data_IF_652475422037
#
_entry.id   IF_652475422037
#
_cell.length_a   1.000
_cell.length_b   1.000
_cell.length_c   1.000
_cell.angle_alpha   90.00
_cell.angle_beta   90.00
_cell.angle_gamma   90.00
#
_symmetry.space_group_name_H-M   'P 1'
#
loop_
_entity.id
_entity.type
_entity.pdbx_description
1 polymer ?
#
# COMPACT_ATOMS: atom_id res chain seq x y z
N UNK A 1 -9.48 8.59 -15.29
CA UNK A 1 -8.28 7.76 -15.18
C UNK A 1 -8.11 6.91 -16.21
N UNK A 2 -8.91 5.89 -16.43
CA UNK A 2 -9.38 4.74 -17.24
C UNK A 2 -9.75 5.70 -18.59
N UNK A 3 -10.40 6.45 -18.56
CA UNK A 3 -10.92 6.92 -19.74
C UNK A 3 -10.26 8.09 -20.53
N UNK A 4 -9.24 8.21 -19.90
CA UNK A 4 -7.78 9.37 -20.05
C UNK A 4 -7.13 8.14 -21.26
N UNK A 5 -6.56 6.85 -20.42
CA UNK A 5 -6.00 5.98 -20.90
C UNK A 5 -6.58 5.62 -22.16
N UNK A 6 -7.80 5.22 -22.46
CA UNK A 6 -8.59 4.75 -23.51
C UNK A 6 -8.11 5.48 -24.36
N UNK A 7 -8.58 6.82 -24.30
CA UNK A 7 -8.44 7.95 -25.45
C UNK A 7 -7.07 8.40 -25.40
N UNK A 8 -6.05 8.29 -24.83
CA UNK A 8 -4.67 8.19 -25.33
C UNK A 8 -4.57 6.98 -26.00
N UNK A 9 -4.64 5.76 -25.82
CA UNK A 9 -4.61 4.57 -26.76
C UNK A 9 -5.02 4.71 -27.96
N UNK A 10 -6.25 4.91 -28.02
CA UNK A 10 -7.26 5.27 -29.04
C UNK A 10 -6.28 6.18 -30.39
N UNK A 11 -6.15 7.19 -29.76
CA UNK A 11 -5.26 8.29 -30.46
C UNK A 11 -3.89 8.11 -30.87
N UNK A 12 -2.94 7.26 -29.83
CA UNK A 12 -1.83 6.64 -30.53
C UNK A 12 -2.02 6.23 -31.06
N UNK A 13 -3.14 5.11 -31.45
CA UNK A 13 -3.24 4.13 -33.16
C UNK A 13 -4.00 4.51 -34.02
N UNK A 14 -4.60 5.58 -33.97
CA UNK A 14 -5.03 6.64 -34.97
C UNK A 14 -3.90 7.45 -35.64
N UNK A 15 -2.59 8.19 -34.70
CA UNK A 15 -1.21 8.26 -35.06
C UNK A 15 -0.61 7.50 -36.42
N UNK A 16 -0.65 6.34 -35.49
CA UNK A 16 0.12 5.41 -36.22
C UNK A 16 -0.76 4.80 -37.62
N UNK A 17 -1.85 4.91 -38.08
CA UNK A 17 -2.36 4.38 -38.68
C UNK A 17 -2.15 2.99 -38.66
N UNK A 18 -2.80 2.48 -36.94
CA UNK A 18 -2.84 1.18 -36.90
C UNK A 18 -4.34 1.05 -35.93
N UNK A 19 -5.18 2.00 -36.37
CA UNK A 19 -6.63 2.31 -35.66
C UNK A 19 -7.73 1.12 -36.14
N UNK A 20 -7.81 -0.03 -34.81
CA UNK A 20 -8.75 -1.01 -35.31
C UNK A 20 -9.30 -1.42 -33.78
N UNK A 21 -10.90 -0.82 -34.09
CA UNK A 21 -11.62 -1.46 -32.96
C UNK A 21 -11.78 -2.25 -32.53
N UNK A 22 -11.49 -3.50 -32.86
CA UNK A 22 -11.53 -4.75 -32.34
C UNK A 22 -10.75 -5.17 -32.11
N UNK A 23 -8.98 -4.97 -32.22
CA UNK A 23 -7.52 -5.30 -31.87
C UNK A 23 -7.85 -4.33 -30.23
N UNK A 24 -8.72 -2.69 -30.52
CA UNK A 24 -8.49 -2.62 -28.91
C UNK A 24 -9.40 -3.27 -27.88
N UNK A 25 -10.54 -3.49 -28.72
CA UNK A 25 -11.19 -3.79 -27.89
C UNK A 25 -11.10 -5.28 -27.24
N UNK A 26 -10.13 -6.46 -28.37
CA UNK A 26 -9.47 -7.61 -27.51
C UNK A 26 -8.06 -7.23 -26.79
N UNK A 27 -7.48 -6.29 -27.00
CA UNK A 27 -6.29 -6.23 -26.21
C UNK A 27 -7.10 -5.57 -24.44
N UNK A 28 -8.06 -4.69 -24.43
CA UNK A 28 -8.90 -4.35 -23.52
C UNK A 28 -9.33 -5.67 -22.55
N UNK A 29 -10.12 -6.99 -23.01
CA UNK A 29 -10.83 -7.85 -22.80
C UNK A 29 -9.54 -8.95 -21.98
N UNK A 30 -8.44 -8.90 -22.72
CA UNK A 30 -7.28 -9.81 -22.58
C UNK A 30 -6.77 -8.82 -21.28
N UNK A 31 -6.34 -7.95 -21.55
CA UNK A 31 -5.93 -7.24 -20.27
C UNK A 31 -6.42 -7.30 -18.88
N UNK A 32 -7.95 -7.46 -18.76
CA UNK A 32 -8.55 -7.82 -17.92
C UNK A 32 -8.78 -9.10 -16.88
N UNK A 33 -8.88 -9.99 -18.87
CA UNK A 33 -9.19 -11.60 -18.07
C UNK A 33 -7.59 -11.81 -17.92
N UNK A 34 -6.98 -11.27 -16.69
CA UNK A 34 -5.77 -11.81 -16.01
C UNK A 34 -5.92 -12.68 -14.60
N UNK A 35 -6.17 -13.89 -14.95
CA UNK A 35 -6.06 -14.42 -13.03
C UNK A 35 -4.82 -13.96 -12.33
N UNK A 36 -4.16 -13.41 -12.52
CA UNK A 36 -3.16 -12.70 -11.22
C UNK A 36 -4.06 -11.44 -10.64
N UNK A 37 -4.61 -10.72 -11.69
CA UNK A 37 -5.31 -9.53 -11.08
C UNK A 37 -6.84 -10.02 -10.56
N UNK A 38 -6.95 -11.25 -10.27
CA UNK A 38 -7.95 -11.75 -9.11
C UNK A 38 -7.63 -11.67 -8.07
N UNK A 39 -6.06 -11.78 -7.92
CA UNK A 39 -5.51 -11.87 -6.31
C UNK A 39 -5.66 -10.34 -5.90
N UNK A 40 -6.00 -9.43 -6.77
CA UNK A 40 -6.59 -7.70 -6.17
C UNK A 40 -7.81 -7.83 -5.40
N UNK A 41 -8.93 -8.51 -5.90
CA UNK A 41 -10.38 -8.50 -5.47
C UNK A 41 -9.99 -9.39 -3.49
N UNK A 42 -9.29 -10.39 -3.77
CA UNK A 42 -9.41 -11.16 -2.36
C UNK A 42 -8.31 -10.70 -1.77
N UNK A 43 -7.43 -9.50 -1.82
CA UNK A 43 -6.14 -9.21 -0.73
C UNK A 43 -7.24 -8.05 -0.13
N UNK A 44 -7.58 -7.53 -1.01
CA UNK A 44 -8.71 -6.06 -0.50
C UNK A 44 -9.89 -6.40 0.76
N UNK A 45 -10.49 -7.57 -0.13
CA UNK A 45 -11.67 -8.25 0.81
C UNK A 45 -10.49 -8.90 1.87
N UNK A 46 -9.99 -9.27 1.93
CA UNK A 46 -8.96 -10.15 3.30
C UNK A 46 -8.91 -8.94 4.40
N UNK A 47 -8.02 -7.83 3.76
CA UNK A 47 -7.87 -6.72 4.58
C UNK A 47 -8.98 -6.18 5.17
N UNK A 48 -10.10 -5.87 4.62
CA UNK A 48 -11.46 -5.31 5.23
C UNK A 48 -11.94 -6.30 6.22
N UNK A 49 -11.70 -7.68 5.97
CA UNK A 49 -12.48 -8.21 6.92
C UNK A 49 -11.28 -8.26 8.19
N UNK A 50 -10.01 -8.66 7.96
CA UNK A 50 -8.99 -8.11 8.88
C UNK A 50 -9.52 -6.97 9.52
N UNK A 51 -9.38 -6.29 9.01
CA UNK A 51 -9.87 -4.57 9.73
C UNK A 51 -11.11 -4.85 10.54
N UNK A 52 -12.20 -5.01 9.58
CA UNK A 52 -13.54 -5.54 10.72
C UNK A 52 -13.07 -5.99 11.94
N UNK A 53 -12.82 -7.22 11.86
CA UNK A 53 -11.88 -8.17 13.02
C UNK A 53 -11.42 -7.75 14.15
N UNK A 54 -10.82 -6.69 13.85
CA UNK A 54 -10.06 -5.50 14.81
C UNK A 54 -8.79 -6.38 14.97
N UNK A 55 -7.79 -6.41 14.20
CA UNK A 55 -6.73 -6.77 13.82
C UNK A 55 -6.08 -5.90 13.79
N UNK A 56 -6.21 -4.66 13.22
CA UNK A 56 -5.63 -3.54 12.95
C UNK A 56 -5.30 -2.93 14.52
N UNK A 57 -6.37 -3.12 15.39
CA UNK A 57 -6.24 -2.38 17.05
C UNK A 57 -4.88 -3.75 17.83
N UNK A 58 -4.99 -4.45 17.59
CA UNK A 58 -3.79 -5.63 18.06
C UNK A 58 -2.52 -5.45 17.51
N UNK A 59 -2.71 -4.92 16.35
CA UNK A 59 -0.95 -4.73 15.54
C UNK A 59 -0.60 -3.25 15.56
N UNK A 60 -1.64 -2.51 16.42
CA UNK A 60 -0.82 -1.50 17.10
C UNK A 60 -0.48 -2.06 18.74
N UNK A 61 -1.11 -2.77 19.51
CA UNK A 61 -0.85 -2.90 20.73
C UNK A 61 0.68 -3.85 20.93
N UNK A 62 1.01 -4.42 19.98
CA UNK A 62 2.49 -5.37 19.54
C UNK A 62 3.56 -4.31 19.92
N UNK A 63 3.77 -3.73 19.02
CA UNK A 63 4.69 -2.42 19.14
C UNK A 63 4.41 -1.25 19.91
N UNK A 64 3.26 -1.13 20.81
CA UNK A 64 2.88 -0.55 21.74
C UNK A 64 3.75 -0.83 23.01
N UNK A 65 3.75 -2.45 23.36
CA UNK A 65 4.48 -3.02 24.39
C UNK A 65 5.87 -3.23 24.21
N UNK A 66 6.37 -3.12 23.13
CA UNK A 66 7.60 -3.22 22.90
C UNK A 66 8.26 -2.17 22.83
N UNK A 67 7.71 -0.88 22.40
CA UNK A 67 8.81 0.07 22.13
C UNK A 67 7.72 1.59 22.45
N UNK A 68 6.64 1.52 23.27
CA UNK A 68 5.73 2.48 23.61
C UNK A 68 6.17 3.31 24.95
N UNK A 69 6.76 2.85 25.56
CA UNK A 69 7.35 3.14 27.06
C UNK A 69 8.89 4.04 26.91
N UNK A 70 9.88 4.18 25.69
CA UNK A 70 10.34 4.96 24.84
C UNK A 70 10.30 6.50 24.83
N UNK A 71 11.25 7.35 24.81
CA UNK A 71 10.61 8.72 24.70
C UNK A 71 10.82 8.49 23.11
N UNK A 72 9.50 9.19 22.64
CA UNK A 72 9.46 9.11 21.12
C UNK A 72 8.41 7.67 20.39
N UNK A 73 8.28 6.78 21.67
CA UNK A 73 8.27 5.30 21.66
C UNK A 73 6.53 5.83 20.60
N UNK A 74 5.65 6.31 20.60
CA UNK A 74 4.20 6.61 19.66
C UNK A 74 4.59 6.67 18.24
N UNK A 75 6.14 7.40 17.82
CA UNK A 75 6.71 7.53 16.82
C UNK A 75 6.29 6.24 16.09
N UNK A 76 7.93 5.35 17.11
CA UNK A 76 8.20 3.97 16.97
C UNK A 76 7.07 3.54 16.70
N UNK A 77 5.89 3.06 17.36
CA UNK A 77 4.67 2.34 17.21
C UNK A 77 4.46 2.52 16.00
N UNK A 78 3.64 3.79 15.33
CA UNK A 78 3.56 3.87 14.24
C UNK A 78 4.16 3.93 13.15
N UNK A 79 5.47 3.51 12.60
CA UNK A 79 6.27 3.03 12.17
C UNK A 79 6.18 1.83 11.77
N UNK A 80 6.03 1.07 13.11
CA UNK A 80 6.30 -0.12 12.75
C UNK A 80 4.89 -0.73 12.66
N UNK A 81 3.86 -0.38 13.17
CA UNK A 81 2.43 -1.19 12.63
C UNK A 81 1.87 -0.65 11.71
N UNK A 82 2.49 0.47 10.69
CA UNK A 82 2.33 0.79 9.62
C UNK A 82 3.15 -0.54 8.66
N UNK A 83 4.86 -0.67 8.73
CA UNK A 83 4.89 -1.88 8.32
C UNK A 83 4.18 -3.17 8.35
N UNK A 84 3.88 -3.60 9.40
CA UNK A 84 2.81 -4.67 9.97
C UNK A 84 2.01 -4.71 8.94
N UNK A 85 1.05 -3.49 9.10
CA UNK A 85 0.10 -3.70 8.14
C UNK A 85 0.12 -3.39 6.98
N UNK A 86 1.07 -2.61 6.07
CA UNK A 86 1.83 -3.08 5.13
C UNK A 86 1.72 -4.81 4.28
N UNK A 87 2.22 -5.21 5.41
CA UNK A 87 2.16 -6.93 4.80
C UNK A 87 0.75 -7.33 5.07
N UNK A 88 -0.22 -7.07 5.76
CA UNK A 88 -1.29 -7.82 5.60
C UNK A 88 -2.48 -7.27 4.40
N UNK A 89 -2.52 -5.88 4.16
CA UNK A 89 -3.49 -5.62 2.91
C UNK A 89 -2.37 -4.91 1.58
N UNK A 90 -1.47 -4.06 1.67
CA UNK A 90 -0.89 -3.77 0.88
C UNK A 90 -1.74 -2.13 0.17
N UNK A 91 -2.40 -1.62 1.31
CA UNK A 91 -3.30 -0.51 1.01
C UNK A 91 -2.83 0.37 1.54
N UNK A 92 -1.87 1.65 0.89
CA UNK A 92 -1.63 2.52 1.09
C UNK A 92 -2.80 3.50 2.11
N UNK A 93 -3.56 3.99 1.17
CA UNK A 93 -4.87 4.72 1.89
C UNK A 93 -5.37 4.48 3.54
N UNK A 94 -5.91 2.78 3.35
CA UNK A 94 -6.62 2.23 4.61
C UNK A 94 -5.87 1.70 5.58
N UNK A 95 -5.19 1.45 5.36
CA UNK A 95 -3.67 1.32 6.23
C UNK A 95 -3.31 2.48 7.19
N UNK A 96 -3.09 3.44 6.17
CA UNK A 96 -2.75 4.75 6.73
C UNK A 96 -3.94 5.61 7.87
N UNK A 97 -4.93 5.24 7.15
CA UNK A 97 -6.52 5.65 7.99
C UNK A 97 -6.56 4.75 9.35
N UNK A 98 -6.35 3.58 9.03
CA UNK A 98 -6.31 2.85 10.07
C UNK A 98 -5.14 3.11 11.83
N UNK A 99 -4.69 3.44 10.97
CA UNK A 99 -3.24 3.63 11.86
C UNK A 99 -3.23 4.72 12.47
N UNK A 100 -3.59 5.79 11.96
CA UNK A 100 -3.91 7.15 11.78
C UNK A 100 -5.00 7.35 13.35
N UNK A 101 -6.69 6.92 12.86
CA UNK A 101 -7.42 6.98 13.66
C UNK A 101 -7.18 6.01 14.98
N UNK A 102 -6.24 5.40 15.00
CA UNK A 102 -5.60 4.84 16.30
C UNK A 102 -4.45 6.06 17.26
N UNK A 103 -3.95 5.96 16.61
CA UNK A 103 -2.58 6.71 17.16
C UNK A 103 -2.31 8.50 17.41
N UNK A 104 -3.17 8.69 16.29
CA UNK A 104 -3.15 10.19 16.45
C UNK A 104 -3.66 10.97 17.44
N UNK A 105 -4.82 10.08 17.86
CA UNK A 105 -5.78 10.66 19.37
C UNK A 105 -4.60 10.51 20.31
N UNK A 106 -4.38 9.44 20.35
CA UNK A 106 -3.32 9.07 21.73
C UNK A 106 -1.44 9.49 21.29
N UNK A 107 -1.60 10.06 20.66
CA UNK A 107 0.11 11.01 20.17
C UNK A 107 -0.57 12.71 20.77
N UNK A 108 -1.47 12.64 20.14
CA UNK A 108 -2.40 14.18 21.16
C UNK A 108 -1.95 14.00 22.46
N UNK A 109 -2.85 13.13 22.72
CA UNK A 109 -2.83 13.29 24.19
C UNK A 109 -1.54 13.43 25.23
N UNK A 110 -0.56 12.36 24.19
CA UNK A 110 0.40 13.04 25.10
C UNK A 110 1.46 13.43 24.66
N UNK A 111 0.87 14.99 24.25
CA UNK A 111 1.26 16.03 23.74
C UNK A 111 2.41 16.19 22.72
N UNK A 112 2.50 15.10 22.06
CA UNK A 112 3.47 15.08 20.41
C UNK A 112 2.76 16.42 19.61
N UNK A 113 3.16 17.40 18.67
CA UNK A 113 2.69 17.94 17.71
C UNK A 113 2.05 16.99 16.74
N UNK A 114 0.81 17.46 16.80
CA UNK A 114 0.04 17.18 15.80
C UNK A 114 0.59 16.89 13.90
N UNK A 115 1.38 18.02 13.54
CA UNK A 115 1.84 17.77 12.53
C UNK A 115 2.30 17.00 12.16
N UNK A 116 3.88 17.01 13.23
CA UNK A 116 5.28 16.01 13.35
C UNK A 116 4.30 14.24 13.34
N UNK A 117 3.05 14.16 13.98
CA UNK A 117 2.55 12.84 14.29
C UNK A 117 1.80 12.50 12.89
N UNK A 118 0.71 13.12 11.93
CA UNK A 118 0.26 13.15 11.11
C UNK A 118 1.42 13.13 9.98
N UNK A 119 2.39 13.71 9.73
CA UNK A 119 3.56 13.31 8.57
C UNK A 119 4.08 12.33 9.17
N UNK A 120 4.31 11.72 9.94
CA UNK A 120 5.25 10.57 10.78
C UNK A 120 4.23 9.27 9.62
N UNK A 121 3.29 9.36 10.41
CA UNK A 121 2.10 8.47 10.03
C UNK A 121 1.51 8.29 8.70
N UNK A 122 1.75 9.42 7.55
CA UNK A 122 1.41 9.46 6.21
C UNK A 122 2.52 9.09 5.53
N UNK A 123 3.86 9.34 5.49
CA UNK A 123 5.26 8.50 5.65
C UNK A 123 5.52 6.97 6.03
N UNK A 124 4.96 6.50 7.05
CA UNK A 124 4.66 5.24 7.29
C UNK A 124 3.61 4.76 6.28
N UNK A 125 2.88 5.29 5.82
CA UNK A 125 1.72 4.67 4.91
C UNK A 125 2.08 4.55 3.07
N UNK A 126 3.07 4.81 3.15
CA UNK A 126 3.66 4.88 1.73
C UNK A 126 4.46 3.34 1.56
N UNK A 127 4.64 3.20 3.17
CA UNK A 127 5.74 1.55 2.56
C UNK A 127 4.84 0.51 2.64
N UNK A 128 3.51 0.61 2.47
CA UNK A 128 2.53 -0.44 2.18
C UNK A 128 2.21 -0.87 1.01
N UNK A 129 2.40 -0.11 0.10
CA UNK A 129 2.78 -0.48 -1.45
C UNK A 129 4.05 -1.23 -2.00
N UNK A 130 4.61 -1.14 -0.97
CA UNK A 130 6.20 -2.05 -1.44
C UNK A 130 6.32 -2.79 -0.81
N UNK A 131 5.70 -3.18 0.58
CA UNK A 131 6.24 -4.23 1.06
C UNK A 131 5.10 -5.23 0.87
N UNK A 132 5.07 -6.23 0.78
CA UNK A 132 4.25 -7.50 0.16
C UNK A 132 3.52 -8.17 0.97
N UNK A 133 2.37 -8.55 0.46
CA UNK A 133 1.73 -8.12 -0.49
C UNK A 133 1.33 -6.75 -1.45
N UNK A 134 1.44 -6.35 -2.23
CA UNK A 134 1.37 -5.28 -2.56
C UNK A 134 0.64 -5.33 -3.98
N UNK A 135 -0.72 -4.91 -4.22
CA UNK A 135 -1.26 -4.31 -5.28
C UNK A 135 -0.50 -3.66 -6.73
N UNK A 136 0.06 -2.63 -6.29
CA UNK A 136 0.61 -2.31 -7.50
C UNK A 136 1.87 -3.06 -8.09
N UNK A 137 2.73 -4.07 -7.23
CA UNK A 137 3.36 -4.82 -7.62
C UNK A 137 2.87 -6.03 -8.87
N UNK A 138 1.36 -6.23 -8.32
CA UNK A 138 0.35 -7.41 -8.55
C UNK A 138 0.56 -6.34 -10.06
N UNK A 139 -0.31 -5.68 -10.33
CA UNK A 139 -0.53 -4.86 -11.64
C UNK A 139 0.48 -4.50 -12.39
N UNK A 140 1.85 -4.31 -12.00
CA UNK A 140 3.08 -4.19 -12.79
C UNK A 140 3.59 -5.29 -12.64
N UNK A 141 3.37 -5.97 -12.41
CA UNK A 141 3.78 -7.64 -12.89
C UNK A 141 3.02 -8.22 -14.18
N UNK A 142 1.44 -7.95 -13.52
CA UNK A 142 0.68 -8.11 -15.07
C UNK A 142 1.02 -7.52 -16.24
N UNK A 143 0.93 -6.31 -16.08
CA UNK A 143 1.58 -5.66 -17.40
C UNK A 143 3.07 -5.86 -17.66
N UNK A 144 3.95 -5.94 -17.30
CA UNK A 144 5.21 -5.78 -17.50
C UNK A 144 5.41 -7.45 -17.77
N UNK A 145 4.75 -8.80 -17.77
CA UNK A 145 4.88 -9.99 -18.09
C UNK A 145 6.22 -10.38 -16.96
N UNK A 146 6.46 -9.96 -15.80
CA UNK A 146 6.85 -9.87 -14.97
C UNK A 146 6.20 -10.88 -14.15
N UNK A 147 7.23 -11.65 -13.16
CA UNK A 147 7.11 -12.81 -12.08
C UNK A 147 6.72 -11.98 -11.00
N UNK A 148 5.51 -11.71 -10.19
CA UNK A 148 4.87 -11.08 -9.20
C UNK A 148 5.63 -11.41 -7.77
N UNK A 149 5.62 -13.33 -8.04
CA UNK A 149 6.73 -13.25 -6.93
C UNK A 149 8.47 -12.76 -6.63
N UNK A 150 8.51 -12.51 -7.71
CA UNK A 150 10.42 -11.92 -7.84
C UNK A 150 9.75 -10.30 -7.15
N UNK A 151 8.88 -9.61 -7.63
CA UNK A 151 8.63 -8.56 -7.37
C UNK A 151 8.38 -8.05 -5.81
N UNK A 152 7.25 -9.28 -5.46
CA UNK A 152 7.22 -9.17 -3.99
C UNK A 152 8.52 -9.30 -3.12
N UNK A 153 9.47 -10.33 -3.62
CA UNK A 153 10.79 -10.27 -3.15
C UNK A 153 12.03 -9.23 -3.21
N UNK A 154 11.98 -8.38 -4.23
CA UNK A 154 12.47 -6.83 -4.59
C UNK A 154 12.02 -5.89 -3.26
N UNK A 155 10.61 -6.20 -3.37
CA UNK A 155 10.18 -4.96 -2.47
C UNK A 155 10.42 -5.13 -0.66
N UNK A 156 10.57 -6.30 -0.32
CA UNK A 156 11.00 -6.44 0.82
C UNK A 156 12.16 -5.36 1.81
N UNK A 157 13.13 -5.74 0.81
CA UNK A 157 14.09 -4.83 1.13
C UNK A 157 14.35 -3.38 1.19
N UNK A 158 13.42 -2.80 0.30
CA UNK A 158 13.65 -1.16 0.34
C UNK A 158 12.64 -1.34 1.03
N UNK A 159 11.33 -1.67 1.31
CA UNK A 159 10.10 -1.09 2.58
C UNK A 159 10.82 -1.55 3.43
N UNK A 160 11.66 -2.38 4.30
CA UNK A 160 12.17 -2.26 5.42
C UNK A 160 13.60 -1.06 5.95
N UNK A 161 14.08 -0.99 4.57
CA UNK A 161 15.11 0.19 4.60
C UNK A 161 14.33 1.73 4.98
N UNK A 162 12.91 1.66 4.26
CA UNK A 162 12.28 2.65 4.52
C UNK A 162 11.72 3.06 5.78
N UNK A 163 11.10 1.75 6.51
CA UNK A 163 10.66 1.97 8.21
C UNK A 163 12.15 1.91 8.89
N UNK A 164 12.93 1.56 8.76
CA UNK A 164 14.76 1.69 9.39
C UNK A 164 14.56 3.22 9.40
N UNK A 165 14.71 3.82 7.89
CA UNK A 165 15.05 5.76 7.90
C UNK A 165 14.02 6.48 8.24
N UNK A 166 12.87 5.59 8.33
CA UNK A 166 11.97 6.61 9.36
C UNK A 166 11.97 6.44 10.61
N UNK A 167 12.11 5.38 11.03
CA UNK A 167 12.83 5.24 12.62
C UNK A 167 14.00 6.21 13.21
N UNK A 168 14.90 6.50 12.10
CA UNK A 168 15.86 6.98 12.63
C UNK A 168 15.72 8.69 12.55
N UNK A 169 14.68 8.62 11.67
CA UNK A 169 14.57 10.44 11.66
C UNK A 169 13.62 10.82 12.30
N UNK A 170 12.91 10.09 13.09
CA UNK A 170 11.71 10.16 14.67
C UNK A 170 12.95 10.87 15.70
#
# INVERSE_FOLDING_TARGET
IAWALLLCGAALMFWLDMFDVQIMAQTLVNGADSFSLLAIPFFVLAGEIMNAGGLSKRIVDLPMKLVGHKPGGLGYVGVLAAMIMASLSGSAVADTAAVAALLVPMMRSANYPVNRAAGLIASGGIIAPIIPPSIPFIIFGVSSGLSISKLFMAGIAPGMMMGATLMLTW
#
